data_IF_917881031054
#
_entry.id   IF_917881031054
#
_cell.length_a   1.000
_cell.length_b   1.000
_cell.length_c   1.000
_cell.angle_alpha   90.00
_cell.angle_beta   90.00
_cell.angle_gamma   90.00
#
_symmetry.space_group_name_H-M   'P 1'
#
loop_
_entity.id
_entity.type
_entity.pdbx_description
1 polymer ?
#
# COMPACT_ATOMS: atom_id res chain seq x y z
N UNK A 1 -3.00 -9.38 -2.54
CA UNK A 1 -3.63 -8.76 -4.05
C UNK A 1 -2.59 -8.65 -5.00
N UNK A 2 -1.41 -8.58 -4.55
CA UNK A 2 -0.29 -7.69 -5.13
C UNK A 2 0.41 -9.21 -6.19
N UNK A 3 0.14 -10.40 -5.69
CA UNK A 3 0.38 -11.66 -6.58
C UNK A 3 -0.78 -12.20 -7.59
N UNK A 4 -2.08 -11.26 -7.51
CA UNK A 4 -3.23 -11.64 -8.01
C UNK A 4 -3.01 -10.64 -9.82
N UNK A 5 -2.35 -9.70 -9.04
CA UNK A 5 -2.04 -8.73 -10.24
C UNK A 5 -0.73 -9.12 -10.80
N UNK A 6 -0.19 -9.64 -10.54
CA UNK A 6 1.09 -10.34 -11.37
C UNK A 6 0.58 -11.09 -11.96
N UNK A 7 -0.36 -12.19 -11.81
CA UNK A 7 -0.73 -13.36 -12.23
C UNK A 7 -1.82 -12.76 -13.23
N UNK A 8 -2.64 -11.83 -13.56
CA UNK A 8 -3.18 -11.23 -14.57
C UNK A 8 -2.20 -10.67 -15.67
N UNK A 9 -1.36 -9.99 -15.68
CA UNK A 9 -0.51 -10.07 -16.38
C UNK A 9 0.22 -10.83 -17.37
N UNK A 10 0.72 -11.99 -16.25
CA UNK A 10 1.13 -13.69 -16.62
C UNK A 10 -0.12 -14.24 -17.94
N UNK A 11 -1.18 -13.99 -17.21
CA UNK A 11 -2.45 -14.47 -17.75
C UNK A 11 -2.53 -13.56 -19.23
N UNK A 12 -2.28 -12.45 -19.11
CA UNK A 12 -2.20 -11.64 -20.40
C UNK A 12 -1.36 -11.69 -21.60
N UNK A 13 -0.46 -11.67 -20.79
CA UNK A 13 0.89 -12.15 -21.90
C UNK A 13 1.04 -13.71 -22.59
N UNK A 14 0.09 -14.62 -22.28
CA UNK A 14 -0.03 -16.05 -22.02
C UNK A 14 1.04 -17.08 -21.80
N UNK A 15 2.13 -16.12 -20.44
CA UNK A 15 2.72 -16.95 -19.30
C UNK A 15 2.30 -17.59 -18.54
N UNK A 16 2.42 -18.69 -17.83
CA UNK A 16 1.61 -19.38 -17.41
C UNK A 16 2.79 -19.69 -15.90
N UNK A 17 4.39 -19.42 -16.13
CA UNK A 17 5.15 -19.73 -15.21
C UNK A 17 4.79 -19.23 -13.97
N UNK A 18 5.93 -18.94 -12.53
CA UNK A 18 5.66 -17.96 -11.43
C UNK A 18 5.32 -16.97 -11.24
N UNK A 19 4.27 -16.45 -10.66
CA UNK A 19 3.87 -15.18 -9.97
C UNK A 19 5.25 -14.69 -9.43
N UNK A 20 5.40 -13.02 -10.37
CA UNK A 20 5.89 -12.39 -9.78
C UNK A 20 5.64 -10.97 -10.06
N UNK A 21 5.75 -10.51 -8.56
CA UNK A 21 4.83 -9.07 -8.20
C UNK A 21 5.36 -8.08 -8.76
N UNK A 22 6.65 -8.36 -9.41
CA UNK A 22 7.02 -6.97 -10.31
C UNK A 22 7.14 -7.29 -11.68
N UNK A 23 6.55 -8.51 -11.88
CA UNK A 23 6.17 -8.83 -13.91
C UNK A 23 5.72 -7.78 -14.38
N UNK A 24 4.80 -6.82 -14.38
CA UNK A 24 4.88 -6.21 -15.64
C UNK A 24 5.55 -5.38 -15.70
N UNK A 25 6.33 -4.33 -14.23
CA UNK A 25 7.73 -3.73 -14.66
C UNK A 25 9.12 -4.03 -15.46
N UNK A 26 9.16 -5.53 -15.06
CA UNK A 26 10.40 -6.23 -16.05
C UNK A 26 9.95 -6.93 -17.29
N UNK A 27 8.49 -6.96 -17.32
CA UNK A 27 7.96 -7.53 -18.63
C UNK A 27 7.07 -6.21 -19.68
N UNK A 28 7.49 -5.35 -19.45
CA UNK A 28 6.65 -4.06 -19.72
C UNK A 28 6.45 -4.26 -21.47
N UNK A 29 7.92 -4.21 -22.11
CA UNK A 29 7.80 -4.40 -23.85
C UNK A 29 7.10 -5.70 -24.03
N UNK A 30 7.44 -6.90 -23.87
CA UNK A 30 6.40 -8.24 -24.12
C UNK A 30 5.02 -7.91 -23.68
N UNK A 31 4.42 -7.47 -23.02
CA UNK A 31 3.08 -6.95 -22.51
C UNK A 31 2.68 -6.54 -23.54
N UNK A 32 3.07 -5.03 -23.90
CA UNK A 32 3.42 -4.18 -24.91
C UNK A 32 2.74 -4.88 -26.61
N UNK A 33 4.38 -5.70 -27.02
CA UNK A 33 4.06 -6.49 -28.18
C UNK A 33 2.86 -7.26 -27.93
N UNK A 34 2.38 -8.04 -27.41
CA UNK A 34 1.29 -8.85 -27.32
C UNK A 34 0.02 -8.10 -27.00
N UNK A 35 -0.34 -7.08 -26.73
CA UNK A 35 -1.76 -6.30 -26.43
C UNK A 35 -1.34 -5.32 -28.40
N UNK A 36 -0.35 -5.31 -28.85
CA UNK A 36 -0.17 -5.26 -30.18
C UNK A 36 -0.56 -5.90 -30.99
N UNK A 37 0.01 -7.45 -30.97
CA UNK A 37 -0.52 -8.68 -32.28
C UNK A 37 -2.29 -8.77 -31.99
N UNK A 38 -2.60 -8.30 -30.29
CA UNK A 38 -3.90 -8.23 -30.27
C UNK A 38 -4.75 -7.63 -30.70
N UNK A 39 -3.98 -6.58 -31.37
CA UNK A 39 -4.46 -5.41 -31.84
C UNK A 39 -5.53 -4.73 -30.64
N UNK A 40 -5.51 -4.77 -29.48
CA UNK A 40 -5.70 -4.18 -28.50
C UNK A 40 -5.35 -3.03 -28.15
N UNK A 41 -6.57 -1.85 -28.61
CA UNK A 41 -6.31 -0.54 -28.77
C UNK A 41 -6.21 0.29 -27.69
N UNK A 42 -7.17 -0.39 -26.88
CA UNK A 42 -7.90 0.33 -25.53
C UNK A 42 -6.43 -0.18 -24.25
N UNK A 43 -6.42 -1.73 -24.09
CA UNK A 43 -5.10 -1.80 -23.58
C UNK A 43 -3.39 -1.24 -23.67
N UNK A 44 -3.23 -1.12 -24.74
CA UNK A 44 -2.55 -0.25 -25.43
C UNK A 44 -2.48 1.37 -24.83
N UNK A 45 -3.59 2.07 -24.87
CA UNK A 45 -3.99 3.03 -24.49
C UNK A 45 -3.86 3.45 -22.85
N UNK A 46 -4.44 2.07 -22.11
CA UNK A 46 -4.17 1.86 -20.78
C UNK A 46 -2.48 1.49 -20.14
N UNK A 47 -1.49 0.64 -21.42
CA UNK A 47 -0.39 0.32 -20.39
C UNK A 47 0.79 2.28 -20.82
N UNK A 48 0.31 3.26 -21.70
CA UNK A 48 0.83 4.02 -21.90
C UNK A 48 0.93 5.14 -20.73
N UNK A 49 -0.28 4.88 -20.40
CA UNK A 49 -0.65 5.56 -18.92
C UNK A 49 -0.05 5.47 -17.58
N UNK A 50 0.27 3.75 -17.79
CA UNK A 50 0.30 3.32 -16.68
C UNK A 50 2.00 3.22 -16.58
N UNK A 51 2.55 3.13 -17.92
CA UNK A 51 3.84 3.34 -17.92
C UNK A 51 4.21 4.72 -17.29
N UNK A 52 3.25 5.82 -17.96
CA UNK A 52 3.60 7.36 -17.66
C UNK A 52 3.71 7.48 -16.07
N UNK A 53 2.56 6.85 -15.46
CA UNK A 53 2.68 6.70 -13.48
C UNK A 53 3.68 6.06 -13.15
N UNK A 54 4.23 4.95 -13.76
CA UNK A 54 5.71 4.26 -12.86
C UNK A 54 6.31 5.71 -13.13
N UNK A 55 6.99 5.84 -14.13
CA UNK A 55 7.84 6.96 -15.06
C UNK A 55 7.54 7.70 -13.59
N UNK A 56 6.64 8.38 -13.25
CA UNK A 56 6.36 9.58 -12.41
C UNK A 56 7.26 9.10 -11.25
N UNK A 57 6.80 8.23 -10.60
CA UNK A 57 6.96 7.77 -9.28
C UNK A 57 8.25 7.01 -9.30
N UNK A 58 9.37 6.42 -10.25
CA UNK A 58 10.38 6.35 -10.12
C UNK A 58 11.16 7.74 -9.97
N UNK A 59 10.86 8.72 -10.90
CA UNK A 59 11.40 10.06 -10.77
C UNK A 59 11.00 10.86 -9.16
N UNK A 60 10.38 10.58 -8.91
CA UNK A 60 10.01 10.76 -7.50
C UNK A 60 10.68 10.17 -6.00
N UNK A 61 10.90 9.24 -6.37
CA UNK A 61 11.63 7.82 -5.70
C UNK A 61 12.94 8.28 -5.59
N UNK A 62 13.15 9.48 -4.83
CA UNK A 62 14.48 9.90 -4.56
C UNK A 62 15.81 8.62 -3.99
N UNK A 63 16.77 8.15 -4.81
CA UNK A 63 18.25 7.46 -3.77
C UNK A 63 18.64 8.96 -3.66
N UNK A 64 19.37 8.57 -2.42
CA UNK A 64 19.71 9.51 -1.45
C UNK A 64 20.65 10.45 -1.93
N UNK A 65 21.57 10.71 -3.44
CA UNK A 65 21.56 11.23 -3.87
C UNK A 65 20.93 12.50 -5.38
N UNK A 66 20.18 11.88 -5.67
CA UNK A 66 19.47 12.66 -6.97
C UNK A 66 17.61 13.18 -6.65
N UNK A 67 17.72 13.99 -5.64
CA UNK A 67 16.28 14.35 -5.76
C UNK A 67 15.71 15.38 -7.26
N UNK A 68 14.54 15.33 -7.30
CA UNK A 68 13.90 15.51 -8.69
C UNK A 68 13.92 17.11 -8.30
N UNK A 69 14.58 18.27 -9.59
CA UNK A 69 14.54 19.53 -9.61
C UNK A 69 13.15 20.00 -8.94
N UNK A 70 13.14 21.52 -8.91
CA UNK A 70 11.67 22.10 -8.93
C UNK A 70 11.13 21.64 -10.67
N UNK A 71 11.33 22.00 -11.72
CA UNK A 71 11.27 21.60 -12.99
C UNK A 71 10.78 20.26 -13.39
N UNK A 72 11.69 19.62 -13.00
CA UNK A 72 10.94 17.81 -12.45
C UNK A 72 9.95 17.33 -11.81
N UNK A 73 9.56 18.08 -11.03
CA UNK A 73 8.57 17.88 -9.91
C UNK A 73 7.05 19.11 -10.80
N UNK A 74 7.24 19.79 -11.08
CA UNK A 74 6.47 20.58 -12.00
C UNK A 74 6.17 19.73 -13.04
N UNK A 75 6.94 19.26 -14.03
CA UNK A 75 6.38 18.33 -15.05
C UNK A 75 5.93 16.88 -14.78
N UNK A 76 6.39 16.51 -13.48
CA UNK A 76 5.67 15.01 -12.82
C UNK A 76 4.14 15.69 -12.59
N UNK A 77 3.95 16.51 -11.54
CA UNK A 77 2.86 17.19 -11.52
C UNK A 77 1.69 17.39 -12.46
N UNK A 78 2.54 17.69 -13.51
CA UNK A 78 1.80 17.88 -14.95
C UNK A 78 1.13 16.37 -15.53
N UNK A 79 2.07 15.81 -15.69
CA UNK A 79 1.82 14.33 -16.26
C UNK A 79 0.48 13.63 -15.35
N UNK A 80 0.88 13.48 -13.66
CA UNK A 80 0.26 12.53 -12.77
C UNK A 80 -1.84 13.59 -13.24
N UNK A 81 -1.28 14.93 -13.40
CA UNK A 81 -2.57 15.69 -13.67
C UNK A 81 -3.21 15.34 -14.86
N UNK A 82 -2.68 15.17 -15.78
CA UNK A 82 -3.24 14.29 -17.64
C UNK A 82 -3.64 13.09 -16.88
N UNK A 83 -3.05 11.71 -16.62
CA UNK A 83 -3.11 11.05 -15.82
C UNK A 83 -4.37 10.42 -15.10
N UNK A 84 -5.04 11.81 -14.54
CA UNK A 84 -6.05 11.17 -14.06
C UNK A 84 -7.06 12.17 -14.41
N UNK A 85 -6.74 12.75 -15.35
CA UNK A 85 -7.91 13.29 -16.31
C UNK A 85 -8.23 11.97 -17.15
N UNK A 86 -7.51 11.53 -18.09
CA UNK A 86 -7.46 10.47 -18.69
C UNK A 86 -8.42 8.78 -17.85
N UNK A 87 -8.08 9.02 -16.65
CA UNK A 87 -8.84 7.66 -15.59
C UNK A 87 -10.23 8.69 -15.61
N UNK A 88 -10.44 9.84 -15.47
CA UNK A 88 -12.29 10.32 -14.73
C UNK A 88 -12.89 10.01 -16.52
N UNK A 89 -12.29 10.73 -17.08
CA UNK A 89 -12.89 10.23 -18.75
C UNK A 89 -13.27 9.14 -19.04
N UNK A 90 -12.57 7.77 -18.37
CA UNK A 90 -12.60 6.71 -19.79
C UNK A 90 -13.85 5.90 -19.14
N UNK A 91 -14.97 5.36 -20.37
CA UNK A 91 -16.17 5.31 -19.98
C UNK A 91 -16.02 3.32 -20.58
N UNK A 92 -15.24 2.88 -21.04
CA UNK A 92 -14.98 1.85 -21.21
C UNK A 92 -15.32 0.60 -19.92
N UNK A 93 -15.84 -0.24 -20.37
CA UNK A 93 -16.16 -1.15 -19.17
C UNK A 93 -15.37 -2.19 -18.68
N UNK A 94 -14.15 -2.79 -20.08
CA UNK A 94 -13.06 -3.82 -19.82
C UNK A 94 -11.78 -3.26 -18.95
N UNK A 95 -11.41 -1.94 -18.56
CA UNK A 95 -10.50 -1.84 -18.15
C UNK A 95 -10.52 -0.86 -17.11
N UNK A 96 -12.25 -0.69 -16.45
CA UNK A 96 -12.87 0.29 -15.29
C UNK A 96 -11.91 0.25 -14.60
N UNK A 97 -11.89 -0.99 -13.74
CA UNK A 97 -10.92 -1.01 -12.66
C UNK A 97 -9.29 -0.64 -12.51
N UNK A 98 -9.00 -1.39 -13.90
CA UNK A 98 -7.60 -0.66 -13.61
C UNK A 98 -7.32 1.03 -14.00
N UNK A 99 -8.18 2.05 -14.87
CA UNK A 99 -8.29 3.12 -14.74
C UNK A 99 -8.72 3.65 -13.52
N UNK A 100 -9.63 3.38 -12.92
CA UNK A 100 -10.34 3.48 -11.18
C UNK A 100 -8.97 3.51 -10.34
N UNK A 101 -7.88 2.80 -10.35
CA UNK A 101 -6.67 2.38 -9.50
C UNK A 101 -6.15 3.28 -9.77
N UNK A 102 -5.89 3.80 -11.17
CA UNK A 102 -4.70 4.71 -11.61
C UNK A 102 -5.42 6.01 -11.18
N UNK A 103 -6.37 5.97 -11.00
CA UNK A 103 -7.14 7.50 -10.69
C UNK A 103 -6.93 7.89 -9.01
N UNK A 104 -7.24 6.37 -8.22
CA UNK A 104 -6.55 6.86 -7.11
C UNK A 104 -5.32 6.66 -6.54
N UNK A 105 -4.12 6.62 -7.16
CA UNK A 105 -2.81 6.06 -7.37
C UNK A 105 -2.44 7.88 -7.72
N UNK A 106 -2.80 8.35 -8.61
CA UNK A 106 -2.79 9.64 -9.00
C UNK A 106 -2.99 10.61 -7.95
N UNK A 107 -4.66 10.62 -7.52
CA UNK A 107 -4.18 11.07 -6.18
C UNK A 107 -4.05 11.04 -5.09
N UNK A 108 -3.53 10.01 -4.84
CA UNK A 108 -2.41 9.65 -3.58
C UNK A 108 -1.26 10.58 -3.61
N UNK A 109 -0.78 10.81 -5.10
CA UNK A 109 0.55 11.37 -5.19
C UNK A 109 0.67 12.93 -5.33
N UNK A 110 -0.37 12.89 -5.35
CA UNK A 110 -0.91 14.53 -5.52
C UNK A 110 -1.47 14.99 -4.10
N UNK A 111 -1.70 13.88 -3.39
CA UNK A 111 -1.90 14.81 -1.81
C UNK A 111 -3.37 14.92 -1.70
N UNK A 112 -4.10 14.16 -2.83
CA UNK A 112 -5.55 14.38 -2.66
C UNK A 112 -6.32 13.29 -1.90
N UNK A 113 -6.24 13.02 -0.63
CA UNK A 113 -6.42 12.07 0.08
C UNK A 113 -7.94 12.09 0.17
N UNK A 114 -8.35 13.01 0.18
CA UNK A 114 -10.02 13.66 0.70
C UNK A 114 -10.47 12.77 -0.68
N UNK A 115 -10.08 13.32 -1.59
CA UNK A 115 -11.00 12.98 -2.58
C UNK A 115 -10.46 10.94 -3.15
N UNK A 116 -9.42 10.62 -2.43
CA UNK A 116 -9.30 8.92 -2.52
C UNK A 116 -10.51 8.46 -1.67
N UNK A 117 -10.91 9.12 -0.46
CA UNK A 117 -12.27 8.43 0.65
C UNK A 117 -13.88 8.79 -0.12
N UNK A 118 -13.61 10.15 -0.87
CA UNK A 118 -14.85 10.14 -1.54
C UNK A 118 -15.55 9.20 -2.77
N UNK A 119 -14.21 9.06 -3.78
CA UNK A 119 -14.04 8.50 -4.46
C UNK A 119 -14.40 6.91 -4.43
N UNK A 120 -13.94 6.58 -3.31
CA UNK A 120 -13.69 4.90 -2.42
C UNK A 120 -15.22 4.47 -2.57
N UNK A 121 -16.09 5.70 -1.61
CA UNK A 121 -17.42 5.37 -0.89
C UNK A 121 -17.88 5.50 -1.96
N UNK A 122 -18.41 6.30 -2.87
CA UNK A 122 -19.22 6.82 -3.81
C UNK A 122 -18.98 5.82 -5.44
N UNK A 123 -18.12 4.86 -5.35
CA UNK A 123 -17.75 4.38 -6.60
C UNK A 123 -16.72 2.98 -6.48
N UNK A 124 -15.81 3.35 -5.96
CA UNK A 124 -14.62 2.24 -6.47
C UNK A 124 -14.79 1.28 -5.11
N UNK A 125 -15.59 1.25 -4.26
CA UNK A 125 -15.93 0.17 -3.21
C UNK A 125 -17.04 -1.36 -3.92
N UNK A 126 -18.15 -0.25 -4.85
CA UNK A 126 -18.94 -1.21 -5.54
C UNK A 126 -18.38 -1.66 -7.03
N UNK A 127 -17.52 -1.42 -6.98
CA UNK A 127 -16.75 -2.74 -8.32
C UNK A 127 -16.78 -3.85 -8.12
N UNK A 128 -16.47 -4.87 -9.05
CA UNK A 128 -16.47 -6.76 -9.06
C UNK A 128 -15.48 -6.36 -7.61
N UNK A 129 -15.33 -7.72 -7.19
CA UNK A 129 -14.56 -8.06 -6.61
C UNK A 129 -13.04 -8.62 -7.19
N UNK A 130 -11.96 -7.78 -6.69
CA UNK A 130 -10.82 -8.20 -7.52
C UNK A 130 -9.47 -7.45 -6.94
N UNK A 131 -8.11 -8.11 -7.77
CA UNK A 131 -6.93 -7.81 -6.93
C UNK A 131 -7.03 -6.18 -7.10
N UNK A 132 -7.69 -5.50 -8.46
CA UNK A 132 -7.91 -3.95 -8.73
C UNK A 132 -8.31 -3.27 -7.60
N UNK A 133 -9.73 -3.38 -7.04
CA UNK A 133 -10.49 -3.32 -5.75
C UNK A 133 -9.39 -3.52 -4.51
N UNK A 134 -9.06 -4.67 -4.44
CA UNK A 134 -8.19 -4.94 -2.80
C UNK A 134 -7.25 -3.94 -3.26
N UNK A 135 -6.50 -3.35 -4.52
CA UNK A 135 -5.48 -2.38 -4.45
C UNK A 135 -6.12 -1.32 -4.36
N UNK A 136 -7.07 -0.96 -4.44
CA UNK A 136 -7.82 0.83 -4.39
C UNK A 136 -7.88 0.68 -2.94
N UNK A 137 -8.49 -0.26 -1.84
CA UNK A 137 -9.16 -0.41 -0.41
C UNK A 137 -7.38 0.11 0.02
N UNK A 138 -6.45 -0.55 -0.21
CA UNK A 138 -5.29 -0.50 0.41
C UNK A 138 -5.19 1.50 0.30
N UNK A 139 -4.88 1.62 -1.38
CA UNK A 139 -5.10 3.34 -1.25
C UNK A 139 -5.94 4.14 -0.63
N UNK A 140 -7.16 3.56 -0.31
CA UNK A 140 -8.06 4.18 1.01
C UNK A 140 -7.50 4.63 2.17
N UNK A 141 -7.30 3.19 2.53
CA UNK A 141 -6.56 3.02 4.29
C UNK A 141 -5.54 3.85 4.24
N UNK A 142 -4.73 4.19 3.30
CA UNK A 142 -3.55 5.13 3.53
C UNK A 142 -4.54 6.65 3.51
N UNK A 143 -5.34 6.88 2.94
CA UNK A 143 -6.01 7.87 2.54
C UNK A 143 -6.92 8.66 4.27
N UNK A 144 -7.27 7.28 4.48
CA UNK A 144 -7.85 7.46 5.82
C UNK A 144 -6.71 7.76 6.76
N UNK A 145 -5.66 7.11 7.15
CA UNK A 145 -4.66 7.28 7.74
C UNK A 145 -4.24 8.74 7.82
N UNK A 146 -3.93 9.55 6.52
CA UNK A 146 -3.48 10.70 6.64
C UNK A 146 -4.25 11.79 6.45
N UNK A 147 -5.57 11.30 6.68
CA UNK A 147 -6.87 12.22 7.13
C UNK A 147 -7.47 11.94 9.10
N UNK A 148 -6.40 11.33 9.61
CA UNK A 148 -6.12 11.18 10.92
C UNK A 148 -7.24 10.01 11.56
N UNK A 149 -7.88 9.58 10.44
CA UNK A 149 -8.68 7.75 10.58
C UNK A 149 -8.23 6.85 10.88
N UNK A 150 -6.84 6.90 11.89
CA UNK A 150 -5.93 6.05 11.86
C UNK A 150 -6.29 4.55 12.76
N UNK A 151 -7.43 4.38 13.57
CA UNK A 151 -7.80 3.18 13.69
C UNK A 151 -8.22 2.55 12.03
N UNK A 152 -9.26 2.82 11.61
CA UNK A 152 -9.69 3.01 10.73
C UNK A 152 -8.84 2.12 9.19
N UNK A 153 -7.54 2.98 8.93
CA UNK A 153 -6.97 2.77 8.45
C UNK A 153 -6.16 1.38 8.38
N UNK A 154 -5.46 0.89 10.21
CA UNK A 154 -5.12 -0.12 10.83
C UNK A 154 -5.95 -1.29 10.47
N UNK A 155 -7.30 -1.35 10.88
CA UNK A 155 -7.82 -2.31 10.43
C UNK A 155 -8.04 -3.15 8.75
N UNK A 156 -8.12 -1.90 8.25
CA UNK A 156 -8.39 -2.67 6.47
C UNK A 156 -6.98 -3.03 6.45
N UNK A 157 -5.88 -2.36 7.02
CA UNK A 157 -4.18 -3.29 6.62
C UNK A 157 -4.21 -4.25 7.41
N UNK A 158 -4.66 -4.91 8.29
CA UNK A 158 -5.22 -5.81 9.03
C UNK A 158 -5.38 -7.02 8.25
N UNK A 159 -6.68 -6.64 7.74
CA UNK A 159 -8.05 -7.41 6.89
C UNK A 159 -6.81 -8.21 5.93
N UNK A 160 -6.24 -7.18 4.98
CA UNK A 160 -5.53 -7.26 4.07
C UNK A 160 -4.15 -8.12 3.79
N UNK A 161 -3.85 -8.56 5.49
CA UNK A 161 -2.14 -8.63 5.59
C UNK A 161 -1.09 -8.13 5.27
N UNK A 162 -1.43 -6.83 5.16
CA UNK A 162 -0.41 -6.03 4.82
C UNK A 162 0.58 -5.56 6.03
N UNK A 163 1.47 -6.51 6.85
CA UNK A 163 2.14 -6.25 7.54
C UNK A 163 3.38 -5.01 7.18
N UNK A 164 3.61 -5.10 6.29
CA UNK A 164 4.42 -3.90 6.02
C UNK A 164 3.99 -2.66 6.70
N UNK A 165 2.74 -2.18 6.03
CA UNK A 165 1.80 -0.91 6.67
C UNK A 165 1.70 -0.61 7.96
N UNK A 166 1.54 -2.48 8.66
CA UNK A 166 1.17 -2.29 9.93
C UNK A 166 2.01 -1.72 10.83
N UNK A 167 3.25 -2.46 10.16
CA UNK A 167 5.03 -2.15 11.19
C UNK A 167 5.15 -0.60 11.59
N UNK A 168 4.91 -0.17 10.48
CA UNK A 168 5.52 1.29 10.27
C UNK A 168 4.84 1.99 10.84
N UNK A 169 3.52 2.17 11.12
CA UNK A 169 1.77 2.75 11.10
C UNK A 169 1.23 2.65 12.75
N UNK A 170 1.61 1.19 13.12
CA UNK A 170 0.68 0.84 14.56
C UNK A 170 1.91 0.90 15.64
N UNK A 171 3.16 1.47 15.22
CA UNK A 171 3.93 1.68 16.06
C UNK A 171 3.75 2.12 17.52
N UNK A 172 2.81 3.36 17.55
CA UNK A 172 2.17 3.79 19.01
C UNK A 172 1.23 3.32 19.47
N UNK A 173 0.59 1.66 19.07
CA UNK A 173 -0.57 1.33 19.45
C UNK A 173 0.15 -0.60 20.08
N UNK A 174 1.48 -0.69 19.89
CA UNK A 174 1.85 -1.65 20.33
C UNK A 174 2.00 -1.94 21.71
N UNK A 175 2.24 -1.35 22.50
CA UNK A 175 2.24 -1.40 24.39
C UNK A 175 0.87 -1.23 24.54
N UNK A 176 0.17 -1.81 25.86
CA UNK A 176 -0.96 -2.58 26.62
C UNK A 176 -1.76 -1.03 26.28
N UNK A 177 -1.37 -0.24 26.76
CA UNK A 177 -2.37 1.12 26.43
C UNK A 177 -3.05 1.40 24.86
N UNK A 178 -2.25 0.71 23.93
CA UNK A 178 -2.64 0.96 22.58
C UNK A 178 -3.75 0.26 22.21
N UNK A 179 -3.32 -1.41 23.02
CA UNK A 179 -4.24 -2.30 22.93
C UNK A 179 -5.57 -1.94 23.48
N UNK A 180 -5.25 -1.95 24.94
CA UNK A 180 -6.66 -1.32 25.32
C UNK A 180 -7.40 -0.24 24.54
N UNK A 181 -6.97 0.98 24.46
CA UNK A 181 -7.72 1.51 23.64
C UNK A 181 -8.28 1.17 22.34
N UNK A 182 -7.38 0.16 21.65
CA UNK A 182 -7.97 -0.16 20.10
C UNK A 182 -8.93 -0.80 20.76
N UNK A 183 -9.45 -1.87 21.59
CA UNK A 183 -10.44 -2.44 22.37
C UNK A 183 -11.72 -1.97 22.73
N UNK A 184 -11.25 -1.06 23.65
CA UNK A 184 -12.25 0.08 23.69
C UNK A 184 -12.74 0.83 22.46
N UNK A 185 -12.35 1.28 21.58
CA UNK A 185 -13.10 1.93 20.48
C UNK A 185 -13.59 1.05 19.56
N UNK A 186 -12.85 0.03 19.35
CA UNK A 186 -14.07 -1.42 18.42
C UNK A 186 -13.48 -2.87 19.52
N UNK A 187 -14.09 -3.31 19.61
CA UNK A 187 -13.49 -5.09 20.42
C UNK A 187 -13.63 -6.12 19.11
N UNK A 188 -13.87 -5.77 18.18
CA UNK A 188 -13.76 -6.72 16.76
C UNK A 188 -12.45 -5.94 15.80
N UNK A 189 -12.02 -5.41 16.17
CA UNK A 189 -10.88 -5.10 15.18
C UNK A 189 -10.00 -5.79 14.97
N UNK A 190 -9.69 -5.87 13.54
CA UNK A 190 -8.98 -6.59 13.22
C UNK A 190 -7.31 -6.72 13.45
N UNK A 191 -7.09 -5.72 13.89
CA UNK A 191 -5.89 -5.14 14.50
C UNK A 191 -5.25 -6.14 15.89
N UNK A 192 -6.37 -6.24 17.23
CA UNK A 192 -5.97 -6.50 17.83
C UNK A 192 -5.47 -7.85 18.23
N UNK A 193 -5.46 -8.77 17.73
CA UNK A 193 -4.52 -10.04 16.73
C UNK A 193 -3.90 -9.85 16.52
N UNK A 194 -3.32 -9.25 15.78
CA UNK A 194 -1.92 -8.36 15.43
C UNK A 194 -0.96 -7.76 16.75
N UNK A 195 -2.15 -6.93 17.33
CA UNK A 195 -1.31 -6.15 18.61
C UNK A 195 -1.45 -6.79 19.60
N UNK A 196 -1.81 -7.77 20.01
CA UNK A 196 -2.00 -9.13 21.40
C UNK A 196 -0.83 -10.07 20.77
N UNK A 197 -0.84 -10.59 19.35
CA UNK A 197 0.14 -11.20 19.56
C UNK A 197 1.87 -10.96 19.46
N UNK A 198 1.81 -9.59 18.74
CA UNK A 198 3.36 -8.90 18.93
C UNK A 198 3.59 -8.42 19.84
N UNK A 199 2.73 -8.11 21.14
CA UNK A 199 3.04 -7.36 22.46
C UNK A 199 3.60 -8.58 23.24
N UNK A 200 2.78 -10.08 23.29
CA UNK A 200 2.80 -11.12 23.44
C UNK A 200 4.54 -11.81 23.49
N UNK A 201 4.61 -11.61 21.96
CA UNK A 201 6.46 -11.68 21.04
C UNK A 201 7.37 -10.95 21.94
N UNK A 202 6.98 -9.47 22.21
CA UNK A 202 8.26 -9.03 23.06
C UNK A 202 8.41 -8.51 24.19
N UNK A 203 7.17 -9.07 24.79
CA UNK A 203 7.02 -9.69 26.47
C UNK A 203 7.86 -10.76 26.16
N UNK A 204 7.82 -11.87 25.70
CA UNK A 204 8.46 -12.87 25.57
C UNK A 204 10.20 -12.52 25.42
N UNK A 205 10.46 -12.14 24.41
CA UNK A 205 11.52 -11.69 23.45
C UNK A 205 12.91 -10.69 25.34
N UNK A 206 11.52 -10.01 25.98
CA UNK A 206 12.38 -9.12 26.59
C UNK A 206 12.83 -10.55 27.71
N UNK A 207 12.15 -11.53 28.33
CA UNK A 207 12.39 -11.74 29.18
C UNK A 207 13.09 -13.06 28.85
N UNK A 208 13.57 -13.04 27.75
CA UNK A 208 14.54 -14.64 27.00
C UNK A 208 15.51 -13.66 27.09
N UNK A 209 15.50 -12.42 26.63
CA UNK A 209 16.77 -11.48 26.64
C UNK A 209 17.51 -11.17 28.38
N UNK A 210 16.76 -11.51 29.73
CA UNK A 210 17.16 -10.78 30.27
C UNK A 210 18.10 -12.14 31.06
N UNK A 211 17.92 -13.16 30.62
CA UNK A 211 18.51 -15.15 31.46
C UNK A 211 19.63 -14.60 30.30
N UNK A 212 20.29 -13.59 29.26
CA UNK A 212 21.54 -13.85 28.35
C UNK A 212 22.22 -12.41 28.77
N UNK A 213 23.29 -12.62 29.37
CA UNK A 213 24.23 -10.90 29.74
C UNK A 213 24.92 -10.56 28.85
N UNK A 214 24.30 -10.40 27.65
CA UNK A 214 24.65 -9.51 26.79
C UNK A 214 23.24 -8.80 25.72
N UNK A 215 23.17 -7.89 26.12
CA UNK A 215 21.87 -6.82 25.24
C UNK A 215 22.81 -5.70 24.96
N UNK A 216 22.77 -5.93 23.54
CA UNK A 216 23.54 -4.67 22.93
C UNK A 216 23.18 -3.34 23.27
N UNK A 217 23.44 -2.21 23.81
CA UNK A 217 22.75 -1.45 24.02
C UNK A 217 22.04 -0.30 23.01
N UNK A 218 23.08 -0.24 22.04
CA UNK A 218 22.36 0.05 20.47
C UNK A 218 21.13 -0.57 20.15
N UNK A 219 20.87 -1.88 20.46
CA UNK A 219 19.53 -2.06 19.97
C UNK A 219 18.22 -1.87 20.84
N UNK A 220 18.67 -2.04 22.47
CA UNK A 220 17.69 -1.01 23.16
C UNK A 220 17.13 0.00 22.98
N UNK A 221 18.03 1.35 22.26
CA UNK A 221 17.78 2.42 21.62
C UNK A 221 16.77 2.19 21.07
N UNK A 222 17.49 1.83 19.77
CA UNK A 222 16.54 1.70 18.20
C UNK A 222 15.21 1.03 18.65
N UNK A 223 15.18 0.00 19.74
CA UNK A 223 13.45 0.03 19.91
C UNK A 223 12.91 0.60 21.18
N UNK A 224 12.93 1.65 21.46
CA UNK A 224 12.38 2.57 22.90
C UNK A 224 11.10 1.60 23.28
N UNK A 225 10.66 0.77 22.42
CA UNK A 225 9.52 0.10 22.90
C UNK A 225 10.12 -1.21 24.34
N UNK A 226 11.22 -1.72 24.10
CA UNK A 226 11.41 -2.56 24.96
C UNK A 226 11.55 -2.52 26.48
N UNK A 227 11.78 -1.11 26.73
CA UNK A 227 11.68 -0.41 28.09
C UNK A 227 10.20 -0.28 28.80
N UNK A 228 9.13 -0.25 27.71
CA UNK A 228 7.92 0.11 28.35
C UNK A 228 7.52 -2.03 28.47
N UNK A 229 7.86 -2.74 27.85
CA UNK A 229 7.61 -3.98 27.50
C UNK A 229 7.96 -4.99 28.53
N UNK A 230 9.56 -4.04 28.80
CA UNK A 230 9.98 -4.91 30.11
C UNK A 230 9.19 -4.26 31.84
N UNK A 231 8.95 -3.01 31.54
CA UNK A 231 8.15 -2.50 33.25
C UNK A 231 6.56 -3.36 32.54
N UNK A 232 5.49 -3.71 31.51
CA UNK A 232 3.97 -4.43 31.50
C UNK A 232 4.37 -5.61 31.99
N UNK A 233 5.31 -6.21 31.61
CA UNK A 233 5.55 -7.79 31.87
C UNK A 233 5.80 -8.17 33.10
N UNK A 234 6.19 -7.01 33.78
CA UNK A 234 6.55 -7.47 35.53
C UNK A 234 5.09 -7.07 36.45
N UNK A 235 4.56 -6.46 35.48
CA UNK A 235 3.19 -6.14 36.54
C UNK A 235 1.94 -7.22 36.15
#
# INVERSE_FOLDING_TARGET
YLYDIASYWQKYAGNTSSVNLSFYRWNKEDIQKVAQSKKDAGMLSYLRNLNAYLDACEKLNPNAWNYASKQERLQIQQSLTRLNNASKIYKGTQLKSQYALLRMRTNMMKGFHQQNITYWNAIASRLPKSPWREAMRNIYARALWKTGKHQQALDIYAEQGDMASIRVLARNYRNLAGIQSTYLKNPNSAMLTYLVQDFVNNCQQTIDSRSKEQIDKEWIEEIGAKVIYQKEALN
#
